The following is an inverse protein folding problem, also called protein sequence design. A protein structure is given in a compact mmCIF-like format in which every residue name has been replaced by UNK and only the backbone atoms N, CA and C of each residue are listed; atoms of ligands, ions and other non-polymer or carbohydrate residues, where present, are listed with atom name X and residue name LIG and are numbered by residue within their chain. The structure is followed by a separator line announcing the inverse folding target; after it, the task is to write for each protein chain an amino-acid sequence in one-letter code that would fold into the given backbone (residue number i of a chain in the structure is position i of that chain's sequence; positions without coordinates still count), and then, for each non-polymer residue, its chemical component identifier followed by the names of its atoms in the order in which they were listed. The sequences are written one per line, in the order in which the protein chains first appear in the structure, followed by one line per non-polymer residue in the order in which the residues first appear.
data_IF_943387589024
#
_entry.id   IF_943387589024
#
_cell.length_a   1.000
_cell.length_b   1.000
_cell.length_c   1.000
_cell.angle_alpha   90.00
_cell.angle_beta   90.00
_cell.angle_gamma   90.00
#
_symmetry.space_group_name_H-M   'P 1'
#
loop_
_entity.id
_entity.type
_entity.pdbx_description
1 polymer ?
#
# COMPACT_ATOMS: atom_id res chain seq x y z
N UNK A 1 -13.08 -4.26 -13.42
CA UNK A 1 -12.38 -2.51 -14.09
C UNK A 1 -11.58 -2.72 -15.03
N UNK A 2 -11.30 -3.38 -16.19
CA UNK A 2 -10.31 -3.22 -17.05
C UNK A 2 -10.30 -2.42 -17.94
N UNK A 3 -11.32 -1.97 -18.63
CA UNK A 3 -11.54 -1.05 -19.70
C UNK A 3 -12.18 0.16 -19.45
N UNK A 4 -11.77 1.56 -19.68
CA UNK A 4 -12.33 2.57 -18.93
C UNK A 4 -13.79 2.87 -18.85
N UNK A 5 -14.86 2.23 -19.62
CA UNK A 5 -16.05 2.31 -19.00
C UNK A 5 -16.65 2.07 -18.25
N UNK A 6 -15.72 0.50 -17.93
CA UNK A 6 -15.82 -0.53 -16.75
C UNK A 6 -15.22 0.06 -15.23
N UNK A 7 -14.18 0.84 -15.75
CA UNK A 7 -13.15 1.31 -15.05
C UNK A 7 -13.86 2.58 -14.00
N UNK A 8 -14.72 2.96 -15.00
CA UNK A 8 -15.24 4.58 -14.40
C UNK A 8 -16.71 3.63 -13.39
N UNK A 9 -16.78 2.67 -13.76
CA UNK A 9 -18.07 2.11 -12.72
C UNK A 9 -17.46 1.71 -11.64
N UNK A 10 -16.96 0.70 -12.04
CA UNK A 10 -15.77 0.41 -10.49
C UNK A 10 -15.59 1.70 -9.54
N UNK A 11 -15.23 2.95 -10.26
CA UNK A 11 -14.86 4.29 -9.14
C UNK A 11 -16.20 4.77 -8.81
N UNK A 12 -17.32 4.80 -9.54
CA UNK A 12 -18.64 4.93 -9.16
C UNK A 12 -19.42 4.09 -8.01
N UNK A 13 -18.88 2.72 -8.30
CA UNK A 13 -19.32 2.01 -7.18
C UNK A 13 -18.29 2.13 -5.61
N UNK A 14 -17.41 2.31 -5.49
CA UNK A 14 -16.60 2.38 -4.50
C UNK A 14 -16.56 3.60 -3.79
N UNK A 15 -16.88 4.91 -4.60
CA UNK A 15 -16.70 6.34 -4.33
C UNK A 15 -17.83 7.29 -3.99
N UNK A 16 -18.97 6.59 -4.24
CA UNK A 16 -20.57 7.04 -4.50
C UNK A 16 -21.69 6.23 -3.39
N UNK A 17 -22.61 6.70 -3.28
CA UNK A 17 -23.66 6.02 -2.36
C UNK A 17 -23.31 5.87 -0.73
N UNK A 18 -24.32 5.20 -0.27
CA UNK A 18 -24.10 4.76 1.28
C UNK A 18 -22.98 4.12 2.16
N UNK A 19 -22.27 3.23 1.13
CA UNK A 19 -21.01 2.68 1.91
C UNK A 19 -19.71 2.71 0.94
N UNK A 20 -19.58 4.04 0.41
CA UNK A 20 -18.24 4.44 0.02
C UNK A 20 -17.19 4.39 0.91
N UNK A 21 -16.00 4.11 0.28
CA UNK A 21 -14.32 3.88 0.43
C UNK A 21 -14.08 5.43 0.18
N UNK A 22 -12.89 5.70 1.26
CA UNK A 22 -11.84 6.16 1.24
C UNK A 22 -10.96 5.97 0.06
N UNK A 23 -10.37 5.05 0.19
CA UNK A 23 -8.98 4.09 -0.85
C UNK A 23 -9.40 3.11 -1.27
N UNK A 24 -9.31 2.61 -2.48
CA UNK A 24 -9.16 1.29 -3.23
C UNK A 24 -7.99 1.05 -3.68
N UNK A 25 -7.45 -0.29 -3.62
CA UNK A 25 -6.73 -0.93 -4.50
C UNK A 25 -6.97 -1.27 -5.95
N UNK A 26 -5.53 -0.73 -6.81
CA UNK A 26 -5.87 -0.74 -8.27
C UNK A 26 -4.99 -1.24 -8.97
N UNK A 27 -5.28 -2.51 -9.93
CA UNK A 27 -3.87 -2.71 -10.71
C UNK A 27 -3.13 -2.13 -12.03
N UNK A 28 -2.46 -1.70 -12.45
CA UNK A 28 -1.81 -0.85 -13.32
C UNK A 28 -1.62 -1.88 -14.09
N UNK A 29 -1.54 -3.08 -14.25
CA UNK A 29 -1.16 -3.74 -15.57
C UNK A 29 -1.91 -3.34 -16.68
N UNK A 30 -2.94 -2.61 -17.12
CA UNK A 30 -3.68 -2.14 -18.41
C UNK A 30 -2.92 -0.77 -18.62
N UNK A 31 -1.68 -0.18 -17.78
CA UNK A 31 -1.37 0.90 -18.32
C UNK A 31 -2.08 2.12 -16.86
N UNK A 32 -1.20 2.99 -17.27
CA UNK A 32 -2.00 4.29 -16.24
C UNK A 32 -3.35 4.96 -17.10
N UNK A 33 -3.78 4.72 -17.96
CA UNK A 33 -4.93 5.35 -18.25
C UNK A 33 -6.78 4.58 -17.61
N UNK A 34 -5.71 3.56 -17.42
CA UNK A 34 -6.89 2.82 -16.62
C UNK A 34 -6.96 3.00 -14.76
N UNK A 35 -6.12 3.96 -14.52
CA UNK A 35 -6.27 4.79 -12.97
C UNK A 35 -7.27 6.19 -13.20
N UNK A 36 -6.88 6.57 -14.75
CA UNK A 36 -7.62 8.18 -15.04
C UNK A 36 -8.88 8.44 -14.27
N UNK A 37 -9.75 7.28 -14.20
CA UNK A 37 -11.59 7.16 -14.23
C UNK A 37 -11.46 7.50 -12.88
N UNK A 38 -10.42 7.27 -11.59
CA UNK A 38 -10.61 7.95 -10.19
C UNK A 38 -9.90 9.04 -9.81
N UNK A 39 -9.15 9.73 -10.91
CA UNK A 39 -8.75 11.09 -10.52
C UNK A 39 -9.63 11.98 -10.28
N UNK A 40 -11.14 11.85 -10.62
CA UNK A 40 -12.26 13.05 -10.69
C UNK A 40 -12.57 13.05 -9.10
N UNK A 41 -12.22 11.84 -8.58
CA UNK A 41 -12.88 11.65 -7.10
C UNK A 41 -11.49 11.94 -5.87
N UNK A 42 -10.44 11.86 -6.44
CA UNK A 42 -9.36 12.17 -5.85
C UNK A 42 -9.42 13.74 -6.17
N UNK A 43 -9.74 14.57 -6.74
CA UNK A 43 -9.67 15.86 -7.09
C UNK A 43 -10.91 16.60 -6.32
N UNK A 44 -12.31 15.68 -6.41
CA UNK A 44 -13.58 16.46 -5.76
C UNK A 44 -13.85 16.09 -4.32
N UNK A 45 -13.63 14.42 -4.06
CA UNK A 45 -14.21 14.40 -2.53
C UNK A 45 -13.65 13.83 -2.05
N UNK A 46 -12.16 14.34 -2.01
CA UNK A 46 -10.96 13.35 -0.67
C UNK A 46 -10.76 12.42 -1.04
N UNK A 47 -10.70 11.65 -1.91
CA UNK A 47 -10.55 10.14 -2.08
C UNK A 47 -8.91 9.67 -2.55
N UNK A 48 -8.95 8.83 -2.53
CA UNK A 48 -7.33 8.25 -2.75
C UNK A 48 -7.69 6.90 -3.08
N UNK A 49 -6.52 6.21 -4.23
CA UNK A 49 -6.29 4.88 -4.58
C UNK A 49 -4.71 4.41 -3.97
N UNK A 50 -4.43 3.22 -3.71
CA UNK A 50 -3.26 2.33 -3.63
C UNK A 50 -3.30 1.76 -4.75
N UNK A 51 -2.26 1.70 -5.77
CA UNK A 51 -1.88 1.08 -7.01
C UNK A 51 -0.94 -0.05 -6.60
N UNK A 52 -0.95 -1.23 -7.21
CA UNK A 52 0.35 -2.60 -7.15
C UNK A 52 1.88 -1.83 -7.87
N UNK A 53 2.49 -2.00 -6.88
CA UNK A 53 4.42 -1.78 -7.36
C UNK A 53 4.46 -2.34 -7.23
N UNK A 54 4.78 -3.18 -6.24
CA UNK A 54 5.52 -4.36 -5.31
C UNK A 54 4.88 -5.44 -4.84
N UNK A 55 4.75 -6.02 -4.95
CA UNK A 55 3.84 -7.01 -4.01
C UNK A 55 4.54 -8.31 -3.03
N UNK A 56 4.16 -8.96 -2.38
CA UNK A 56 4.91 -9.83 -1.55
C UNK A 56 4.88 -11.08 -1.66
N UNK A 57 3.77 -11.48 -2.54
CA UNK A 57 3.83 -12.92 -3.64
C UNK A 57 4.45 -13.02 -4.00
N UNK A 58 4.80 -14.48 -4.34
CA UNK A 58 5.54 -15.27 -5.09
C UNK A 58 5.84 -14.81 -6.98
N UNK A 59 4.79 -15.10 -7.53
CA UNK A 59 4.35 -14.45 -8.58
C UNK A 59 4.80 -13.13 -8.97
N UNK A 60 5.65 -12.33 -8.25
CA UNK A 60 5.64 -11.16 -8.51
C UNK A 60 7.09 -11.09 -9.57
N UNK A 61 7.39 -12.16 -9.18
CA UNK A 61 8.95 -12.62 -9.79
C UNK A 61 8.63 -12.63 -10.96
N UNK A 62 7.34 -13.53 -11.59
CA UNK A 62 6.86 -13.24 -12.69
C UNK A 62 7.07 -11.85 -14.30
N UNK A 63 6.45 -10.51 -13.13
CA UNK A 63 5.94 -9.62 -14.29
C UNK A 63 6.76 -8.77 -13.79
N UNK A 64 6.74 -7.94 -12.39
CA UNK A 64 7.39 -7.08 -11.85
C UNK A 64 8.63 -6.60 -11.46
N UNK A 65 9.64 -8.08 -12.16
CA UNK A 65 11.18 -8.02 -11.65
C UNK A 65 11.78 -8.18 -12.80
N UNK A 66 10.48 -8.35 -14.05
CA UNK A 66 11.32 -7.93 -15.72
C UNK A 66 11.98 -6.69 -15.66
N UNK A 67 12.90 -6.91 -16.55
CA UNK A 67 13.77 -6.05 -16.88
C UNK A 67 13.22 -4.98 -17.95
N UNK A 68 12.65 -3.43 -17.54
CA UNK A 68 12.19 -2.69 -18.31
C UNK A 68 12.82 -1.89 -19.39
N UNK A 69 14.10 -2.28 -19.59
CA UNK A 69 15.63 -1.33 -19.85
C UNK A 69 16.05 -0.29 -18.99
N UNK A 70 17.19 -0.03 -19.31
CA UNK A 70 17.83 1.38 -18.69
C UNK A 70 18.49 0.78 -16.96
N UNK A 71 18.64 -0.57 -16.68
CA UNK A 71 18.84 -0.97 -15.44
C UNK A 71 17.36 -1.22 -14.65
N UNK A 72 16.50 -0.37 -15.04
CA UNK A 72 14.66 -0.52 -14.10
C UNK A 72 14.44 -1.76 -14.48
N UNK A 73 13.49 -2.24 -13.12
CA UNK A 73 12.83 -3.06 -13.30
C UNK A 73 11.00 -2.69 -13.73
N UNK A 74 9.99 -3.21 -13.90
CA UNK A 74 8.53 -3.10 -14.08
C UNK A 74 8.37 -2.35 -13.14
N UNK A 75 8.37 -2.86 -11.92
CA UNK A 75 7.38 -2.14 -10.78
C UNK A 75 8.78 -0.33 -10.12
N UNK A 76 9.66 -0.64 -11.09
CA UNK A 76 10.35 0.58 -10.76
C UNK A 76 9.70 1.65 -11.46
N UNK A 77 9.26 1.29 -12.64
CA UNK A 77 9.02 1.80 -14.06
C UNK A 77 7.26 2.60 -13.53
N UNK A 78 6.50 1.76 -13.60
CA UNK A 78 5.48 2.01 -12.62
C UNK A 78 5.14 2.70 -11.01
N UNK A 79 5.93 2.75 -10.40
CA UNK A 79 6.16 3.39 -9.37
C UNK A 79 6.91 4.77 -9.71
N UNK A 80 7.60 4.95 -10.59
CA UNK A 80 8.11 6.19 -10.96
C UNK A 80 6.99 6.84 -11.74
N UNK A 81 6.01 6.25 -12.55
CA UNK A 81 4.85 7.27 -13.07
C UNK A 81 4.12 7.46 -12.14
N UNK A 82 3.54 6.22 -11.16
CA UNK A 82 2.61 7.05 -10.23
C UNK A 82 2.90 7.99 -9.03
N UNK A 83 3.96 8.28 -8.85
CA UNK A 83 4.99 9.33 -8.00
C UNK A 83 5.16 10.53 -8.83
N UNK A 84 5.32 10.93 -9.95
CA UNK A 84 4.84 11.63 -11.08
C UNK A 84 3.31 12.25 -11.33
N UNK A 85 2.36 11.35 -11.78
CA UNK A 85 1.32 11.14 -11.37
C UNK A 85 0.84 12.22 -9.53
N UNK A 86 1.12 11.70 -8.95
CA UNK A 86 0.85 11.95 -7.81
C UNK A 86 0.98 13.40 -7.23
N UNK A 87 2.16 13.69 -8.01
CA UNK A 87 2.73 15.05 -7.77
C UNK A 87 1.93 16.34 -7.45
N UNK A 88 0.33 16.24 -8.79
CA UNK A 88 -0.70 16.54 -8.65
C UNK A 88 -1.86 16.63 -7.51
N UNK A 89 -1.48 15.58 -6.92
CA UNK A 89 -2.54 15.08 -6.04
C UNK A 89 -1.88 14.91 -4.55
N UNK A 90 -1.27 16.39 -4.16
CA UNK A 90 -0.27 16.31 -2.73
C UNK A 90 -1.15 16.97 -1.90
N UNK A 91 -1.69 15.99 -0.63
CA UNK A 91 -2.17 16.72 0.53
C UNK A 91 -1.22 17.63 1.47
N UNK A 92 -2.07 18.61 2.21
CA UNK A 92 -0.93 19.21 3.50
C UNK A 92 -0.10 18.44 3.88
N UNK A 93 0.38 17.29 3.88
CA UNK A 93 1.25 16.72 4.91
C UNK A 93 2.39 16.39 4.22
N UNK A 94 2.53 16.74 2.75
CA UNK A 94 3.57 16.38 1.74
C UNK A 94 3.13 15.47 1.45
N UNK A 95 2.41 14.24 1.49
CA UNK A 95 1.60 12.94 0.79
C UNK A 95 0.56 13.45 -0.27
N UNK A 96 1.03 12.42 -1.32
CA UNK A 96 0.15 11.89 -2.92
C UNK A 96 -1.51 11.61 -2.00
N UNK A 97 -2.47 11.74 -2.59
CA UNK A 97 -3.81 10.52 -2.09
C UNK A 97 -3.26 9.33 -3.55
N UNK A 98 -2.22 9.66 -4.12
CA UNK A 98 -2.24 8.17 -4.90
C UNK A 98 -1.14 7.63 -4.45
N UNK A 99 -1.25 6.24 -4.25
CA UNK A 99 -0.09 5.58 -3.28
C UNK A 99 0.19 4.35 -3.67
N UNK A 100 1.11 3.51 -3.01
CA UNK A 100 1.58 2.24 -4.12
C UNK A 100 1.46 1.27 -2.73
N UNK A 101 1.29 -0.39 -3.40
CA UNK A 101 1.57 -1.23 -2.76
C UNK A 101 2.69 -1.59 -3.16
N UNK A 102 3.24 -1.55 -1.58
CA UNK A 102 4.62 -2.12 -1.59
C UNK A 102 5.08 -3.14 -0.23
N UNK A 103 5.31 -4.58 -0.80
CA UNK A 103 5.12 -5.56 0.17
C UNK A 103 6.90 -5.37 0.72
N UNK A 104 6.80 -5.57 2.46
CA UNK A 104 7.93 -5.06 3.34
C UNK A 104 8.80 -6.82 3.19
N UNK A 105 8.95 -7.76 2.59
CA UNK A 105 9.48 -8.32 2.44
C UNK A 105 11.00 -8.32 1.64
N UNK A 106 11.07 -7.03 0.93
CA UNK A 106 12.79 -7.05 0.60
C UNK A 106 13.31 -5.69 1.31
N UNK A 107 14.06 -5.91 2.20
CA UNK A 107 14.37 -4.58 3.06
C UNK A 107 15.91 -4.36 1.91
N UNK A 108 16.55 -4.69 1.09
CA UNK A 108 17.81 -4.14 0.53
C UNK A 108 17.00 -2.74 -0.71
N UNK A 109 16.14 -3.15 -1.03
CA UNK A 109 15.35 -2.15 -1.99
C UNK A 109 14.64 -1.03 -1.46
N UNK A 110 14.61 -1.11 0.16
CA UNK A 110 13.03 -0.76 0.75
C UNK A 110 13.25 0.63 0.76
N UNK A 111 15.18 1.16 1.51
CA UNK A 111 15.36 2.49 1.54
C UNK A 111 15.50 3.49 -0.01
N UNK A 112 16.14 2.57 -0.92
CA UNK A 112 16.39 3.40 -2.42
C UNK A 112 14.97 3.40 -2.98
N UNK A 113 13.49 2.62 -2.77
CA UNK A 113 12.41 2.83 -3.09
C UNK A 113 11.35 3.96 -2.58
N UNK A 114 12.05 4.14 -1.09
CA UNK A 114 11.30 5.20 -0.33
C UNK A 114 11.52 6.52 -1.05
N UNK A 115 12.82 6.51 -1.03
CA UNK A 115 13.72 7.47 -1.54
C UNK A 115 13.47 8.47 -3.17
N UNK A 116 13.28 7.10 -3.94
CA UNK A 116 12.86 7.54 -5.11
C UNK A 116 11.21 7.96 -5.34
N UNK A 117 10.39 7.12 -4.33
CA UNK A 117 8.95 7.50 -4.33
C UNK A 117 8.57 8.59 -3.00
N UNK A 118 9.46 9.45 -2.99
CA UNK A 118 9.22 10.21 -1.72
C UNK A 118 7.81 11.39 -1.51
N UNK A 119 6.87 11.19 -1.95
CA UNK A 119 5.95 11.93 -1.87
C UNK A 119 4.57 10.65 -2.18
N UNK A 120 5.00 9.41 -2.35
CA UNK A 120 4.14 8.27 -2.71
C UNK A 120 3.73 7.69 -1.40
N UNK A 121 2.45 7.67 -0.36
CA UNK A 121 2.17 6.90 0.81
C UNK A 121 2.17 5.48 0.27
N UNK A 122 3.48 4.95 1.28
CA UNK A 122 2.96 2.98 1.29
C UNK A 122 1.88 2.14 1.64
N UNK A 123 0.90 1.15 1.04
CA UNK A 123 0.22 0.33 1.59
C UNK A 123 1.21 -0.42 2.35
N UNK A 124 1.22 -1.16 2.70
CA UNK A 124 2.76 -1.88 3.04
C UNK A 124 2.25 -3.27 4.05
N UNK A 125 1.78 -4.18 3.49
CA UNK A 125 1.29 -5.83 3.11
C UNK A 125 2.50 -6.74 3.25
N UNK A 126 2.69 -8.01 4.16
CA UNK A 126 3.33 -8.87 4.79
C UNK A 126 4.02 -8.65 5.87
N UNK A 127 3.43 -7.90 7.04
CA UNK A 127 3.95 -7.60 8.31
C UNK A 127 3.20 -9.11 9.07
N UNK A 128 4.32 -9.81 9.64
CA UNK A 128 4.07 -11.18 10.67
C UNK A 128 3.81 -12.25 9.93
N UNK A 129 2.41 -12.50 9.20
CA UNK A 129 2.37 -14.31 8.79
C UNK A 129 2.71 -14.04 7.43
N UNK A 130 3.64 -12.81 6.61
CA UNK A 130 4.39 -13.36 5.91
C UNK A 130 6.24 -13.06 5.93
N UNK A 131 6.21 -13.35 7.10
CA UNK A 131 7.90 -13.27 7.54
C UNK A 131 8.44 -11.36 7.69
N UNK A 132 7.26 -10.59 8.03
CA UNK A 132 8.02 -9.02 7.80
C UNK A 132 8.01 -8.65 9.14
N UNK A 133 8.87 -7.91 9.72
CA UNK A 133 9.22 -7.83 11.02
C UNK A 133 8.99 -6.08 11.15
N UNK A 134 9.00 -5.56 12.27
CA UNK A 134 9.02 -4.22 12.45
C UNK A 134 10.34 -3.18 11.97
N UNK A 135 11.58 -4.20 11.65
CA UNK A 135 12.83 -3.42 11.38
C UNK A 135 12.68 -2.88 10.04
N UNK A 136 11.97 -4.62 9.37
CA UNK A 136 11.64 -4.26 7.53
C UNK A 136 10.89 -3.15 7.37
N UNK A 137 9.70 -3.13 8.04
CA UNK A 137 8.67 -2.18 7.99
C UNK A 137 9.14 -0.54 8.04
N UNK A 138 10.31 -0.06 8.79
CA UNK A 138 10.98 1.14 8.99
C UNK A 138 11.31 1.29 7.70
N UNK A 139 12.38 0.59 7.20
CA UNK A 139 12.92 0.80 6.42
C UNK A 139 12.23 1.21 4.94
N UNK A 140 11.01 0.90 4.97
CA UNK A 140 10.02 1.65 3.92
C UNK A 140 9.66 2.90 4.86
N UNK A 141 9.47 3.64 5.34
CA UNK A 141 8.90 4.64 5.97
C UNK A 141 10.03 6.04 6.24
N UNK A 142 9.52 6.98 6.34
CA UNK A 142 10.68 8.57 6.32
C UNK A 142 10.27 9.23 7.55
N UNK A 143 10.80 9.02 8.30
CA UNK A 143 10.66 9.92 9.83
C UNK A 143 9.34 8.96 10.52
N UNK A 144 9.00 7.86 9.69
CA UNK A 144 8.63 7.20 10.69
C UNK A 144 6.57 7.50 10.12
N UNK A 145 7.17 8.00 9.14
CA UNK A 145 5.37 7.99 8.12
C UNK A 145 5.29 7.65 6.83
N UNK A 146 4.63 8.18 5.98
CA UNK A 146 4.44 7.72 4.71
C UNK A 146 3.73 6.24 4.36
N UNK A 147 3.65 5.33 5.55
CA UNK A 147 3.19 4.06 5.20
C UNK A 147 2.06 3.48 6.03
N UNK A 148 1.28 3.12 5.56
CA UNK A 148 0.06 2.10 6.63
C UNK A 148 0.74 0.99 6.47
N UNK A 149 0.46 -0.03 7.53
CA UNK A 149 1.19 -1.12 7.49
C UNK A 149 -0.18 -1.90 7.47
N UNK A 150 -0.01 -3.15 6.59
CA UNK A 150 -1.28 -4.18 7.38
C UNK A 150 -0.81 -5.54 7.78
N UNK A 151 -1.45 -6.02 8.64
CA UNK A 151 -1.30 -7.51 8.84
C UNK A 151 -2.95 -8.38 9.65
N UNK A 152 -3.67 -8.33 8.17
CA UNK A 152 -4.47 -9.32 8.34
C UNK A 152 -4.87 -10.16 8.94
N UNK A 153 -3.80 -11.37 8.56
CA UNK A 153 -4.61 -12.85 9.28
C UNK A 153 -4.10 -12.70 11.03
N UNK A 154 -2.51 -11.97 11.09
CA UNK A 154 -1.91 -11.63 12.44
C UNK A 154 -3.01 -11.11 13.43
N UNK A 155 -4.05 -9.81 13.40
CA UNK A 155 -4.47 -9.44 13.81
C UNK A 155 -6.12 -10.27 14.01
N UNK A 156 -6.60 -10.57 13.24
CA UNK A 156 -7.90 -11.05 12.92
C UNK A 156 -8.58 -12.05 13.01
N UNK A 157 -7.06 -12.99 13.84
CA UNK A 157 -6.98 -14.56 14.18
C UNK A 157 -6.22 -14.44 15.18
N UNK A 158 -5.93 -13.34 15.88
CA UNK A 158 -5.31 -13.26 17.49
C UNK A 158 -5.83 -14.21 18.39
N UNK A 159 -7.42 -14.12 18.26
CA UNK A 159 -7.99 -15.20 19.23
C UNK A 159 -7.57 -16.50 19.16
N UNK A 160 -6.83 -17.13 17.85
CA UNK A 160 -7.01 -18.34 18.19
C UNK A 160 -5.63 -18.80 18.73
N UNK A 161 -4.40 -18.05 18.81
CA UNK A 161 -2.95 -17.78 19.41
C UNK A 161 -3.18 -17.84 20.61
N UNK A 162 -4.34 -17.28 21.43
CA UNK A 162 -4.62 -16.20 22.54
C UNK A 162 -5.66 -17.38 23.01
N UNK A 163 -6.18 -18.56 22.20
CA UNK A 163 -7.13 -19.90 22.91
C UNK A 163 -8.20 -18.68 23.36
N UNK A 164 -8.53 -17.46 22.94
CA UNK A 164 -9.71 -16.89 23.61
C UNK A 164 -10.62 -16.67 22.36
N UNK A 165 -11.61 -17.46 22.10
CA UNK A 165 -12.20 -17.45 21.12
C UNK A 165 -13.64 -16.63 21.27
N UNK A 166 -14.25 -16.03 22.64
CA UNK A 166 -14.90 -15.55 23.15
C UNK A 166 -14.88 -14.21 23.20
N UNK A 167 -13.02 -13.72 23.50
CA UNK A 167 -13.06 -12.36 23.46
C UNK A 167 -12.30 -12.08 22.33
N UNK A 168 -12.63 -12.45 20.89
CA UNK A 168 -11.78 -12.34 19.52
C UNK A 168 -11.63 -10.84 19.41
N UNK A 169 -12.69 -9.48 19.50
CA UNK A 169 -12.18 -8.47 19.17
C UNK A 169 -11.03 -8.13 20.28
N UNK A 170 -10.82 -8.45 21.80
CA UNK A 170 -9.91 -7.87 22.46
C UNK A 170 -8.91 -8.63 21.77
N UNK A 171 -8.91 -9.82 21.64
CA UNK A 171 -7.32 -10.13 21.27
C UNK A 171 -7.06 -9.87 20.00
N UNK A 172 -7.65 -9.48 18.93
CA UNK A 172 -7.30 -8.50 17.73
C UNK A 172 -6.94 -7.00 18.35
N UNK A 173 -7.37 -6.29 19.36
CA UNK A 173 -6.76 -4.90 19.92
C UNK A 173 -5.57 -4.93 20.44
N UNK A 174 -5.65 -6.56 21.02
CA UNK A 174 -3.83 -6.60 21.69
C UNK A 174 -2.84 -7.19 20.58
N UNK A 175 -3.42 -7.57 19.47
CA UNK A 175 -2.33 -7.90 18.68
C UNK A 175 -1.86 -6.61 17.55
N UNK A 176 -3.04 -5.70 17.27
CA UNK A 176 -2.84 -4.68 16.88
C UNK A 176 -2.01 -3.48 17.66
N UNK A 177 -2.06 -3.43 19.12
CA UNK A 177 -1.27 -2.79 20.00
C UNK A 177 -0.31 -3.07 19.91
N UNK A 178 0.07 -3.87 20.22
CA UNK A 178 1.83 -4.99 20.13
C UNK A 178 2.41 -4.90 18.74
N UNK A 179 1.95 -4.49 17.78
CA UNK A 179 2.22 -4.63 16.46
C UNK A 179 2.69 -2.76 16.23
N UNK A 180 1.61 -1.85 16.69
CA UNK A 180 2.32 -0.63 16.62
C UNK A 180 3.13 -0.55 17.49
N UNK A 181 3.38 -0.81 18.55
CA UNK A 181 4.53 -0.60 19.79
C UNK A 181 5.42 -1.28 19.16
N UNK A 182 5.89 -2.08 18.98
CA UNK A 182 6.83 -2.56 18.26
C UNK A 182 6.99 -2.30 16.69
N UNK A 183 6.42 -1.75 15.95
CA UNK A 183 7.06 -0.51 14.78
C UNK A 183 7.74 0.60 15.15
N UNK A 184 6.74 1.38 16.09
CA UNK A 184 7.39 3.16 16.87
C UNK A 184 8.74 2.84 17.54
N UNK A 185 8.88 1.06 18.44
CA UNK A 185 10.42 1.06 18.81
C UNK A 185 11.47 0.76 17.62
N UNK A 186 10.95 0.40 16.69
CA UNK A 186 11.68 0.05 15.53
C UNK A 186 12.17 1.64 15.05
N UNK A 187 11.58 2.37 15.01
CA UNK A 187 11.90 3.55 14.42
C UNK A 187 12.66 4.72 15.75
N UNK A 188 12.50 4.21 16.50
CA UNK A 188 13.42 5.67 17.60
C UNK A 188 14.74 4.35 17.40
N UNK A 189 15.55 3.50 17.28
CA UNK A 189 16.57 2.89 17.43
C UNK A 189 17.26 3.33 15.44
#
# INVERSE_FOLDING_TARGET
GDIAATAKMYAKAHFEGDFESDFITLNPYMGMDSIDPYLPYIEKNEKGVFVLVRTSNKGAEDIEYLEAGEGKKVYDVVGEKLNTLGKNYLGKHGYSSIGGVVGCTHQEEAKEMRDKLDTMPFLIPGYGAQGGTAKDVVAYLKNGNGGIVNSSRKILLAYKAMEDSKNFAECARKEAISMRDSIREAILK
#
